data_IF_068746837010
#
_entry.id   IF_068746837010
#
_cell.length_a   1.000
_cell.length_b   1.000
_cell.length_c   1.000
_cell.angle_alpha   90.00
_cell.angle_beta   90.00
_cell.angle_gamma   90.00
#
_symmetry.space_group_name_H-M   'P 1'
#
loop_
_entity.id
_entity.type
_entity.pdbx_description
1 polymer ?
#
# COMPACT_ATOMS: atom_id res chain seq x y z
N UNK A 1 3.31 -2.76 -13.99
CA UNK A 1 3.09 -1.85 -12.78
C UNK A 1 4.46 -1.97 -12.04
N UNK A 2 5.08 -3.39 -10.91
CA UNK A 2 6.20 -2.95 -10.78
C UNK A 2 8.08 -2.51 -11.66
N UNK A 3 8.00 -3.20 -12.46
CA UNK A 3 8.45 -2.51 -13.44
C UNK A 3 8.69 -1.53 -13.76
N UNK A 4 8.04 -0.62 -13.71
CA UNK A 4 8.15 0.97 -13.80
C UNK A 4 8.74 2.02 -13.08
N UNK A 5 8.82 1.43 -11.82
CA UNK A 5 9.38 2.56 -10.76
C UNK A 5 10.72 2.24 -9.96
N UNK A 6 11.12 1.01 -10.93
CA UNK A 6 12.78 0.35 -10.34
C UNK A 6 13.71 1.33 -10.50
N UNK A 7 13.73 2.23 -11.67
CA UNK A 7 14.39 3.48 -12.24
C UNK A 7 14.68 4.57 -11.89
N UNK A 8 15.41 5.26 -11.19
CA UNK A 8 15.59 6.47 -10.81
C UNK A 8 15.07 7.67 -11.98
N UNK A 9 14.27 7.34 -13.12
CA UNK A 9 13.61 8.06 -14.46
C UNK A 9 12.47 8.10 -13.88
N UNK A 10 12.06 9.88 -13.86
CA UNK A 10 10.15 10.46 -13.35
C UNK A 10 9.59 10.02 -14.72
N UNK A 11 8.31 9.94 -14.55
CA UNK A 11 7.22 9.57 -15.25
C UNK A 11 6.92 10.81 -15.40
N UNK A 12 6.26 11.33 -16.88
CA UNK A 12 5.31 12.38 -17.19
C UNK A 12 3.43 11.94 -17.00
N UNK A 13 2.59 12.65 -16.67
CA UNK A 13 1.43 12.34 -16.49
C UNK A 13 0.79 11.48 -17.81
N UNK A 14 1.07 11.70 -19.19
CA UNK A 14 0.24 10.95 -20.51
C UNK A 14 1.27 9.59 -20.39
N UNK A 15 2.37 9.62 -19.93
CA UNK A 15 3.08 8.16 -19.86
C UNK A 15 2.49 7.16 -19.26
N UNK A 16 2.40 7.49 -17.85
CA UNK A 16 1.39 7.18 -16.63
C UNK A 16 -0.07 6.82 -16.81
N UNK A 17 -0.64 7.42 -17.84
CA UNK A 17 -1.96 7.67 -17.96
C UNK A 17 -2.02 6.40 -18.87
N UNK A 18 -1.42 6.25 -19.89
CA UNK A 18 -1.00 5.41 -20.70
C UNK A 18 -0.71 3.60 -20.13
N UNK A 19 0.20 3.88 -19.09
CA UNK A 19 0.51 3.08 -18.83
C UNK A 19 -0.38 2.19 -17.74
N UNK A 20 -1.39 3.02 -16.75
CA UNK A 20 -1.99 2.61 -15.97
C UNK A 20 -3.74 2.37 -16.31
N UNK A 21 -4.03 3.07 -17.91
CA UNK A 21 -5.32 3.09 -18.25
C UNK A 21 -6.08 3.44 -17.58
N UNK A 22 -5.52 5.44 -17.12
CA UNK A 22 -6.55 6.11 -15.77
C UNK A 22 -6.84 7.36 -16.48
N UNK A 23 -7.46 7.97 -16.03
CA UNK A 23 -8.19 9.13 -16.50
C UNK A 23 -7.12 10.72 -15.74
N UNK A 24 -6.70 11.35 -16.68
CA UNK A 24 -5.59 12.30 -16.55
C UNK A 24 -6.12 12.82 -15.13
N UNK A 25 -7.25 13.25 -15.45
CA UNK A 25 -7.23 14.49 -14.02
C UNK A 25 -7.46 13.44 -12.56
N UNK A 26 -8.00 12.41 -12.34
CA UNK A 26 -7.84 11.64 -11.40
C UNK A 26 -6.40 11.00 -11.29
N UNK A 27 -5.46 10.93 -12.09
CA UNK A 27 -4.12 10.59 -12.21
C UNK A 27 -3.36 12.02 -11.25
N UNK A 28 -3.68 12.61 -11.88
CA UNK A 28 -3.29 14.22 -11.64
C UNK A 28 -3.58 14.44 -9.94
N UNK A 29 -4.46 14.53 -9.43
CA UNK A 29 -5.31 14.66 -8.29
C UNK A 29 -4.34 13.34 -7.22
N UNK A 30 -4.17 12.27 -7.47
CA UNK A 30 -3.47 11.11 -6.75
C UNK A 30 -2.27 11.85 -6.91
N UNK A 31 -1.28 12.05 -7.80
CA UNK A 31 -0.15 12.32 -8.11
C UNK A 31 0.40 13.62 -6.59
N UNK A 32 -0.48 14.43 -7.38
CA UNK A 32 -0.33 15.77 -6.03
C UNK A 32 -0.43 15.55 -4.88
N UNK A 33 -1.35 14.80 -4.29
CA UNK A 33 -1.60 14.07 -2.83
C UNK A 33 -0.69 13.21 -2.67
N UNK A 34 -0.13 12.36 -3.36
CA UNK A 34 1.31 11.59 -3.19
C UNK A 34 2.13 12.56 -3.19
N UNK A 35 2.60 13.45 -3.58
CA UNK A 35 3.43 14.78 -3.32
C UNK A 35 3.98 15.53 -2.03
N UNK A 36 2.40 15.91 -1.93
CA UNK A 36 1.77 16.65 -0.45
C UNK A 36 2.50 15.42 0.69
N UNK A 37 2.31 14.50 0.59
CA UNK A 37 2.29 13.18 1.76
C UNK A 37 4.02 12.70 1.58
N UNK A 38 5.13 13.25 0.30
CA UNK A 38 6.14 13.11 0.47
C UNK A 38 7.04 12.04 -0.35
N UNK A 39 5.70 11.00 -1.04
CA UNK A 39 5.81 9.73 -1.73
C UNK A 39 6.32 9.89 -2.76
N UNK A 40 6.13 10.85 -3.44
CA UNK A 40 6.20 11.08 -4.68
C UNK A 40 7.10 12.74 -5.00
N UNK A 41 8.25 12.75 -5.89
CA UNK A 41 8.39 14.14 -6.13
C UNK A 41 8.17 15.00 -6.91
N UNK A 42 7.76 15.81 -7.78
CA UNK A 42 7.67 16.58 -8.64
C UNK A 42 9.04 17.40 -9.49
N UNK A 43 9.55 17.22 -10.51
CA UNK A 43 10.35 17.61 -10.76
C UNK A 43 10.00 18.20 -12.48
N UNK A 44 10.78 19.19 -12.92
CA UNK A 44 10.13 20.20 -14.02
C UNK A 44 8.39 19.48 -14.22
N UNK A 45 7.88 18.41 -15.48
CA UNK A 45 6.83 17.80 -15.61
C UNK A 45 6.84 16.49 -15.18
N UNK A 46 8.11 15.87 -14.36
CA UNK A 46 7.69 14.04 -13.79
C UNK A 46 7.57 14.23 -12.73
N UNK A 47 6.97 13.18 -12.50
CA UNK A 47 6.86 12.82 -11.22
C UNK A 47 7.94 11.09 -10.92
N UNK A 48 9.04 11.69 -10.06
CA UNK A 48 9.92 10.64 -9.28
C UNK A 48 9.61 9.91 -7.99
N UNK A 49 9.04 8.47 -7.95
CA UNK A 49 9.07 8.51 -6.52
C UNK A 49 10.33 8.67 -5.67
N UNK A 50 10.22 8.97 -4.33
CA UNK A 50 11.15 9.09 -3.23
C UNK A 50 11.22 7.93 -2.75
N UNK A 51 12.89 8.27 -1.89
CA UNK A 51 13.48 7.38 -1.30
C UNK A 51 12.52 6.35 -0.45
N UNK A 52 12.23 7.19 0.58
CA UNK A 52 11.20 6.47 1.39
C UNK A 52 10.12 5.63 0.87
N UNK A 53 9.19 5.97 -0.26
CA UNK A 53 8.52 5.56 -0.97
C UNK A 53 8.95 4.00 -1.65
N UNK A 54 10.56 4.33 -1.88
CA UNK A 54 11.10 3.42 -2.54
C UNK A 54 11.20 2.20 -1.73
N UNK A 55 11.78 2.40 -0.23
CA UNK A 55 11.81 1.53 1.00
C UNK A 55 10.32 0.48 1.28
N UNK A 56 9.52 1.50 0.94
CA UNK A 56 8.18 0.81 1.52
C UNK A 56 7.50 0.29 0.12
N UNK A 57 7.34 0.36 -1.08
CA UNK A 57 6.40 -0.25 -1.50
C UNK A 57 6.86 -0.69 -3.38
N UNK A 58 8.14 -1.01 -3.20
CA UNK A 58 9.36 -2.17 -3.93
C UNK A 58 9.64 -3.17 -3.40
N UNK A 59 9.55 -4.15 -3.96
CA UNK A 59 9.50 -5.32 -3.47
C UNK A 59 10.95 -6.18 -3.05
N UNK A 60 11.70 -5.34 -2.76
CA UNK A 60 12.78 -5.24 -2.16
C UNK A 60 13.61 -4.25 -1.48
N UNK A 61 12.49 -3.36 -0.88
CA UNK A 61 12.72 -2.50 -0.10
C UNK A 61 12.68 -2.68 1.57
N UNK A 62 13.78 -2.22 2.29
CA UNK A 62 13.74 -3.12 3.92
C UNK A 62 11.97 -2.99 4.42
N UNK A 63 11.71 -1.88 4.11
CA UNK A 63 10.58 -1.59 4.78
C UNK A 63 9.05 -2.03 4.16
N UNK A 64 9.27 -3.03 2.82
CA UNK A 64 8.65 -3.37 2.44
C UNK A 64 6.92 -3.50 2.72
N UNK A 65 5.84 -2.85 2.51
CA UNK A 65 4.74 -3.28 3.32
C UNK A 65 3.70 -3.78 1.75
N UNK A 66 3.88 -3.60 0.45
CA UNK A 66 3.52 -4.01 -0.42
C UNK A 66 2.50 -5.43 -0.09
N UNK A 67 3.41 -6.32 0.21
CA UNK A 67 2.57 -7.66 0.43
C UNK A 67 1.29 -7.50 1.99
N UNK A 68 1.49 -6.56 2.54
CA UNK A 68 0.60 -6.26 3.22
C UNK A 68 -0.70 -5.66 2.98
N UNK A 69 -0.67 -4.73 2.26
CA UNK A 69 -1.54 -3.40 1.60
C UNK A 69 -2.76 -3.88 1.28
N UNK A 70 -2.83 -4.74 0.06
CA UNK A 70 -4.34 -5.72 -0.33
C UNK A 70 -4.86 -6.05 0.76
N UNK A 71 -4.28 -6.81 1.99
CA UNK A 71 -4.98 -7.53 3.11
C UNK A 71 -5.49 -6.22 3.53
N UNK A 72 -4.64 -5.16 4.26
CA UNK A 72 -5.33 -3.55 4.69
C UNK A 72 -6.10 -2.95 4.59
N UNK A 73 -6.10 -3.06 2.27
CA UNK A 73 -7.55 -2.40 2.04
C UNK A 73 -9.09 -3.53 2.42
N UNK A 74 -8.58 -4.83 1.92
CA UNK A 74 -9.71 -5.75 2.56
C UNK A 74 -10.32 -5.40 4.01
N UNK A 75 -9.66 -5.10 5.18
CA UNK A 75 -9.89 -4.55 6.29
C UNK A 75 -10.75 -3.71 6.59
N UNK A 76 -10.29 -2.46 5.64
CA UNK A 76 -11.28 -1.06 5.69
C UNK A 76 -12.65 -0.80 5.50
N UNK A 77 -13.23 -2.08 4.90
CA UNK A 77 -14.89 -1.76 4.51
C UNK A 77 -15.05 -2.54 5.99
N UNK A 78 -14.73 -3.44 6.41
CA UNK A 78 -14.85 -3.83 7.94
C UNK A 78 -14.81 -2.62 8.98
N UNK A 79 -14.35 -1.71 9.07
CA UNK A 79 -13.78 -0.34 9.43
C UNK A 79 -15.32 0.15 9.58
N UNK A 80 -15.22 0.76 8.16
CA UNK A 80 -16.08 1.37 7.65
C UNK A 80 -17.52 0.97 8.38
N UNK A 81 -17.74 -0.53 8.44
CA UNK A 81 -19.43 -1.13 8.75
C UNK A 81 -19.17 -1.29 10.46
N UNK A 82 -18.10 -0.98 11.36
CA UNK A 82 -17.77 -1.08 13.15
C UNK A 82 -19.09 -0.22 13.71
N UNK A 83 -19.71 1.24 13.05
CA UNK A 83 -20.22 1.76 13.92
C UNK A 83 -21.98 1.31 14.06
N UNK A 84 -22.55 0.24 12.96
CA UNK A 84 -23.49 -0.80 12.83
C UNK A 84 -23.55 -1.83 13.55
N UNK A 85 -22.21 -2.20 13.28
CA UNK A 85 -22.12 -3.45 14.05
C UNK A 85 -21.82 -3.68 15.67
N UNK A 86 -21.26 -2.23 16.49
CA UNK A 86 -21.66 -1.99 17.67
C UNK A 86 -23.02 -1.79 18.52
N UNK A 87 -23.65 -1.38 16.82
CA UNK A 87 -25.11 -0.80 17.52
C UNK A 87 -26.54 -2.80 17.51
N UNK A 88 -25.68 -3.42 17.25
CA UNK A 88 -26.34 -4.70 16.87
C UNK A 88 -26.25 -5.61 15.48
N UNK A 89 -25.57 -5.45 14.48
CA UNK A 89 -25.46 -5.76 13.08
C UNK A 89 -24.65 -6.99 13.31
N UNK A 90 -25.12 -7.63 12.59
CA UNK A 90 -23.51 -8.81 12.85
C UNK A 90 -22.85 -8.75 12.16
N UNK A 91 -21.45 -9.03 12.17
CA UNK A 91 -20.38 -8.43 11.17
C UNK A 91 -20.33 -9.45 9.98
N UNK A 92 -19.95 -9.02 9.01
CA UNK A 92 -19.93 -9.68 7.56
C UNK A 92 -19.03 -11.24 7.72
N UNK A 93 -19.12 -11.98 7.07
CA UNK A 93 -18.69 -13.33 7.01
C UNK A 93 -17.92 -14.03 6.10
N UNK A 94 -18.50 -13.13 4.88
CA UNK A 94 -18.16 -13.18 3.17
C UNK A 94 -16.76 -13.82 3.42
N UNK A 95 -16.23 -14.91 2.42
CA UNK A 95 -14.82 -14.95 2.20
C UNK A 95 -14.12 -14.19 1.78
N UNK A 96 -13.30 -14.07 2.71
CA UNK A 96 -11.86 -13.20 2.31
C UNK A 96 -11.07 -13.64 1.41
N UNK A 97 -10.21 -12.65 0.82
CA UNK A 97 -8.28 -13.20 0.01
C UNK A 97 -7.85 -13.88 1.37
N UNK A 98 -7.79 -15.45 1.39
CA UNK A 98 -6.45 -15.84 2.39
C UNK A 98 -5.42 -15.93 1.96
N UNK A 99 -4.85 -15.35 0.18
CA UNK A 99 -4.11 -15.05 -0.18
C UNK A 99 -3.54 -14.16 0.06
N UNK A 100 -4.02 -12.95 -0.25
CA UNK A 100 -3.80 -11.79 0.56
C UNK A 100 -3.02 -11.64 2.41
N UNK A 101 -4.19 -11.99 3.15
CA UNK A 101 -3.93 -12.86 4.27
C UNK A 101 -2.33 -12.90 4.63
N UNK A 102 -2.47 -14.15 4.05
CA UNK A 102 -1.03 -15.26 3.61
C UNK A 102 0.26 -14.21 3.60
N UNK A 103 -0.09 -13.65 2.98
CA UNK A 103 0.64 -12.61 2.31
C UNK A 103 1.53 -11.36 3.03
N UNK A 104 0.23 -11.15 3.75
CA UNK A 104 0.60 -10.13 4.95
C UNK A 104 1.02 -10.49 5.91
N UNK A 105 0.86 -11.76 6.42
CA UNK A 105 1.38 -12.45 7.49
C UNK A 105 3.05 -12.38 7.24
N UNK A 106 2.74 -12.93 6.25
CA UNK A 106 4.62 -13.32 6.14
C UNK A 106 5.41 -12.05 6.09
N UNK A 107 4.70 -11.03 5.43
CA UNK A 107 5.50 -9.78 5.10
C UNK A 107 5.60 -9.23 6.81
N UNK A 108 5.72 -9.46 7.54
CA UNK A 108 6.16 -8.93 8.96
C UNK A 108 7.38 -9.49 9.36
N UNK A 109 8.49 -8.33 10.24
CA UNK A 109 9.55 -8.88 10.30
C UNK A 109 9.65 -10.33 11.13
N UNK A 110 11.01 -10.94 10.55
CA UNK A 110 10.91 -11.99 11.90
C UNK A 110 11.39 -11.40 13.31
N UNK A 111 12.25 -10.56 13.73
CA UNK A 111 12.26 -10.12 14.81
C UNK A 111 11.04 -9.46 15.47
N UNK A 112 9.69 -9.13 15.25
CA UNK A 112 8.61 -9.29 15.64
C UNK A 112 7.81 -10.30 16.33
N UNK A 113 8.48 -11.19 15.43
CA UNK A 113 7.86 -12.78 15.78
C UNK A 113 8.48 -12.81 16.47
N UNK A 114 9.33 -13.08 16.81
CA UNK A 114 10.61 -13.49 18.08
C UNK A 114 10.34 -12.34 19.26
N UNK A 115 10.13 -11.44 19.32
CA UNK A 115 9.82 -10.38 20.59
C UNK A 115 8.06 -10.80 20.84
N UNK A 116 7.54 -10.98 19.92
CA UNK A 116 6.35 -11.69 20.19
C UNK A 116 6.43 -12.46 21.33
N UNK A 117 7.07 -13.95 20.70
CA UNK A 117 7.38 -15.27 21.44
C UNK A 117 8.30 -14.90 22.92
N UNK A 118 9.36 -14.08 22.97
CA UNK A 118 9.94 -14.35 24.08
C UNK A 118 9.30 -12.93 25.09
N UNK A 119 8.36 -12.24 24.99
CA UNK A 119 7.26 -11.63 25.76
C UNK A 119 5.96 -12.35 26.01
N UNK A 120 5.66 -13.30 25.66
CA UNK A 120 4.77 -14.25 26.00
C UNK A 120 5.04 -15.49 26.67
N UNK A 121 6.52 -15.38 26.72
CA UNK A 121 6.83 -17.07 27.39
C UNK A 121 7.23 -16.71 28.57
N UNK A 122 7.62 -15.30 29.29
CA UNK A 122 7.61 -14.79 30.91
C UNK A 122 6.52 -14.80 31.50
#
# INVERSE_FOLDING_TARGET
>A
MVKMWTSNEGFDIETLKHALNADVRALFIVLEALCASGYVHKRLDRYIISEQARSLFLERGEDYVGGSLPHFLDIMEAWLKLPVIIKGAKPDRSERDVAAFMNAMASRPDKVVEEAVENWLL
#
